data_IF_867406797247
#
_entry.id   IF_867406797247
#
_cell.length_a   1.000
_cell.length_b   1.000
_cell.length_c   1.000
_cell.angle_alpha   90.00
_cell.angle_beta   90.00
_cell.angle_gamma   90.00
#
_symmetry.space_group_name_H-M   'P 1'
#
loop_
_entity.id
_entity.type
_entity.pdbx_description
1 polymer ?
#
# COMPACT_ATOMS: atom_id res chain seq x y z
N UNK A 1 -13.71 -25.31 -3.77
CA UNK A 1 -14.33 -24.58 -2.96
C UNK A 1 -13.56 -24.14 -1.78
N UNK A 2 -12.08 -25.01 -1.86
CA UNK A 2 -10.72 -24.42 -0.61
C UNK A 2 -10.37 -23.08 -1.09
N UNK A 3 -10.30 -22.74 -2.62
CA UNK A 3 -9.78 -21.91 -3.12
C UNK A 3 -10.24 -20.75 -2.90
N UNK A 4 -11.73 -20.69 -3.07
CA UNK A 4 -12.49 -19.70 -3.12
C UNK A 4 -12.50 -18.72 -1.39
N UNK A 5 -12.48 -20.24 -0.41
CA UNK A 5 -12.28 -20.05 0.73
C UNK A 5 -10.41 -19.33 0.96
N UNK A 6 -10.14 -19.67 0.45
CA UNK A 6 -8.35 -18.90 0.50
C UNK A 6 -8.11 -16.94 -0.17
N UNK A 7 -9.11 -17.44 -0.92
CA UNK A 7 -9.30 -15.99 -1.48
C UNK A 7 -10.04 -15.06 -0.45
N UNK A 8 -11.08 -15.51 0.21
CA UNK A 8 -11.77 -14.84 1.19
C UNK A 8 -10.83 -14.03 1.94
N UNK A 9 -10.22 -15.07 3.04
CA UNK A 9 -8.76 -15.17 3.43
C UNK A 9 -7.91 -13.82 3.02
N UNK A 10 -7.37 -14.12 1.91
CA UNK A 10 -6.21 -13.35 0.93
C UNK A 10 -6.81 -11.88 0.87
N UNK A 11 -8.28 -11.46 0.50
CA UNK A 11 -8.97 -10.55 0.25
C UNK A 11 -8.85 -9.98 2.08
N UNK A 12 -9.25 -10.52 3.15
CA UNK A 12 -9.73 -9.90 4.49
C UNK A 12 -7.80 -9.22 4.73
N UNK A 13 -7.27 -9.81 4.40
CA UNK A 13 -6.11 -9.53 4.58
C UNK A 13 -5.42 -8.21 4.08
N UNK A 14 -5.54 -8.55 2.82
CA UNK A 14 -5.12 -7.26 1.80
C UNK A 14 -5.97 -6.14 2.09
N UNK A 15 -7.61 -6.28 2.38
CA UNK A 15 -7.94 -5.29 2.35
C UNK A 15 -7.64 -4.15 3.82
N UNK A 16 -6.85 -5.29 4.80
CA UNK A 16 -6.72 -4.25 6.40
C UNK A 16 -5.52 -4.07 5.79
N UNK A 17 -4.31 -4.87 5.17
CA UNK A 17 -2.64 -4.44 5.78
C UNK A 17 -2.50 -3.58 4.79
N UNK A 18 -3.21 -3.22 3.63
CA UNK A 18 -2.89 -2.53 2.43
C UNK A 18 -3.30 -0.85 2.89
N UNK A 19 -3.53 -0.65 3.60
CA UNK A 19 -4.15 0.67 4.19
C UNK A 19 -3.40 1.04 5.33
N UNK A 20 -3.63 -0.23 6.41
CA UNK A 20 -2.65 0.35 7.16
C UNK A 20 -1.50 0.27 7.21
N UNK A 21 -0.63 1.10 7.57
CA UNK A 21 0.83 0.98 7.39
C UNK A 21 1.42 -0.15 8.19
N UNK A 22 1.15 -1.28 7.96
CA UNK A 22 1.59 -2.29 8.73
C UNK A 22 2.53 -3.45 7.52
N UNK A 23 2.38 -3.35 6.16
CA UNK A 23 2.72 -3.95 5.16
C UNK A 23 2.28 -5.09 5.44
N UNK A 24 1.07 -5.29 3.82
CA UNK A 24 0.47 -5.86 2.98
C UNK A 24 1.51 -7.66 2.38
N UNK A 25 2.61 -6.77 2.18
CA UNK A 25 4.06 -7.94 2.13
C UNK A 25 4.28 -8.90 3.09
N UNK A 26 4.97 -8.27 4.09
CA UNK A 26 4.79 -8.67 5.13
C UNK A 26 3.82 -9.79 6.35
N UNK A 27 2.25 -9.82 5.52
CA UNK A 27 1.26 -10.96 5.97
C UNK A 27 1.46 -11.86 4.88
N UNK A 28 1.59 -11.57 3.62
CA UNK A 28 1.27 -12.30 2.39
C UNK A 28 2.58 -13.47 2.43
N UNK A 29 3.39 -12.95 2.67
CA UNK A 29 4.63 -14.22 2.98
C UNK A 29 4.21 -14.88 3.74
N UNK A 30 4.21 -15.10 5.04
CA UNK A 30 3.53 -15.77 5.83
C UNK A 30 1.88 -16.78 5.24
N UNK A 31 1.47 -16.05 4.63
CA UNK A 31 0.44 -16.58 4.30
C UNK A 31 0.39 -17.88 3.14
N UNK A 32 0.77 -17.11 2.10
CA UNK A 32 1.75 -17.90 0.93
C UNK A 32 1.59 -19.37 1.29
N UNK A 33 3.00 -19.56 2.19
CA UNK A 33 3.33 -20.75 3.00
C UNK A 33 2.02 -21.36 3.43
N UNK A 34 1.11 -20.59 4.63
CA UNK A 34 0.23 -21.82 4.90
C UNK A 34 -1.07 -21.81 4.42
N UNK A 35 -1.39 -21.09 3.35
CA UNK A 35 -2.45 -21.23 2.52
C UNK A 35 -2.26 -21.26 0.98
N UNK A 36 -1.67 -21.82 0.32
CA UNK A 36 -1.18 -21.74 -1.14
C UNK A 36 -2.05 -21.96 -1.72
N UNK A 37 -2.58 -21.60 -2.61
CA UNK A 37 -3.64 -21.36 -3.72
C UNK A 37 -3.14 -22.40 -4.68
N UNK A 38 -4.07 -23.74 -5.02
CA UNK A 38 -4.02 -24.64 -6.09
C UNK A 38 -4.59 -24.41 -7.50
N UNK A 39 -4.00 -22.80 -7.76
CA UNK A 39 -4.09 -22.39 -9.23
C UNK A 39 -3.03 -22.04 -9.98
N UNK A 40 -1.60 -22.14 -9.15
CA UNK A 40 -0.30 -22.65 -9.92
C UNK A 40 0.37 -21.44 -9.47
N UNK A 41 1.59 -20.90 -9.76
CA UNK A 41 2.46 -20.00 -8.74
C UNK A 41 2.10 -18.86 -9.55
N UNK A 42 2.17 -18.70 -11.25
CA UNK A 42 2.09 -17.91 -11.92
C UNK A 42 0.38 -17.15 -12.00
N UNK A 43 -0.47 -17.77 -11.48
CA UNK A 43 -1.58 -17.06 -10.52
C UNK A 43 -1.67 -16.65 -9.35
N UNK A 44 -0.92 -17.01 -8.98
CA UNK A 44 -0.76 -16.76 -7.42
C UNK A 44 -0.33 -15.77 -7.50
N UNK A 45 0.89 -15.47 -8.17
CA UNK A 45 1.67 -13.84 -8.19
C UNK A 45 1.09 -12.98 -8.87
N UNK A 46 0.25 -12.99 -10.09
CA UNK A 46 -0.47 -12.18 -10.51
C UNK A 46 -2.27 -12.26 -9.38
N UNK A 47 -2.81 -12.85 -8.84
CA UNK A 47 -3.58 -12.96 -7.61
C UNK A 47 -3.01 -11.62 -6.75
N UNK A 48 -1.81 -11.75 -6.00
CA UNK A 48 -1.82 -11.17 -4.74
C UNK A 48 -1.81 -9.52 -5.06
N UNK A 49 -1.19 -9.04 -6.74
CA UNK A 49 -1.02 -7.66 -7.64
C UNK A 49 -2.60 -7.38 -7.29
N UNK A 50 -3.74 -8.20 -8.02
CA UNK A 50 -4.55 -7.70 -8.56
C UNK A 50 -5.94 -7.02 -7.85
N UNK A 51 -5.81 -8.09 -6.68
CA UNK A 51 -6.91 -8.06 -5.21
C UNK A 51 -6.68 -6.52 -4.97
N UNK A 52 -5.75 -6.18 -4.89
CA UNK A 52 -4.96 -4.52 -4.49
C UNK A 52 -5.97 -3.79 -5.30
N UNK A 53 -6.50 -4.32 -6.71
CA UNK A 53 -7.33 -3.58 -7.59
C UNK A 53 -9.04 -3.17 -6.27
N UNK A 54 -9.23 -3.90 -6.15
CA UNK A 54 -10.14 -4.21 -5.29
C UNK A 54 -10.13 -3.07 -3.78
N UNK A 55 -9.03 -2.80 -3.25
CA UNK A 55 -8.41 -2.49 -2.25
C UNK A 55 -8.37 -0.70 -2.55
N UNK A 56 -8.28 -0.70 -3.87
CA UNK A 56 -7.99 0.88 -4.34
C UNK A 56 -9.31 1.30 -4.91
N UNK A 57 -10.22 0.68 -5.54
CA UNK A 57 -11.85 0.85 -5.71
C UNK A 57 -12.38 1.39 -4.09
N UNK A 58 -12.28 1.26 -3.27
CA UNK A 58 -12.22 1.59 -2.00
C UNK A 58 -12.03 3.22 -2.06
N UNK A 59 -11.08 3.32 -2.20
CA UNK A 59 -10.80 4.84 -2.06
C UNK A 59 -11.31 5.78 -3.08
N UNK A 60 -11.16 5.27 -4.25
CA UNK A 60 -12.03 5.98 -5.50
C UNK A 60 -13.30 6.07 -5.21
N UNK A 61 -13.93 4.98 -4.58
CA UNK A 61 -15.40 4.88 -3.93
C UNK A 61 -15.51 6.25 -2.92
N UNK A 62 -14.80 6.48 -1.70
CA UNK A 62 -14.99 7.16 -0.27
C UNK A 62 -14.15 8.50 -0.61
N UNK A 63 -13.38 8.65 -1.55
CA UNK A 63 -12.67 10.07 -2.04
C UNK A 63 -13.50 10.42 -3.58
N UNK A 64 -14.92 9.68 -3.74
CA UNK A 64 -15.41 10.22 -5.28
C UNK A 64 -15.03 11.18 -5.44
N UNK A 65 -16.00 12.51 -4.66
CA UNK A 65 -16.48 13.82 -4.56
C UNK A 65 -15.01 14.65 -4.71
N UNK A 66 -13.86 14.12 -3.84
CA UNK A 66 -13.20 15.61 -3.93
C UNK A 66 -12.32 14.51 -5.14
N UNK A 67 -11.98 13.38 -5.72
CA UNK A 67 -11.11 13.29 -6.45
C UNK A 67 -11.82 13.33 -8.44
N UNK A 68 -13.15 13.98 -8.58
CA UNK A 68 -13.92 13.30 -9.46
C UNK A 68 -13.72 14.89 -10.63
N UNK A 69 -12.99 15.66 -11.55
CA UNK A 69 -12.68 16.91 -11.58
C UNK A 69 -13.80 17.33 -12.60
N UNK A 70 -15.05 16.18 -12.96
CA UNK A 70 -16.25 16.65 -14.38
C UNK A 70 -17.49 16.37 -13.16
N UNK A 71 -17.43 16.36 -11.99
CA UNK A 71 -18.88 16.53 -11.33
C UNK A 71 -19.72 18.07 -11.63
N UNK A 72 -20.94 18.04 -12.21
CA UNK A 72 -21.56 19.27 -12.33
C UNK A 72 -21.82 19.85 -10.78
N UNK A 73 -21.51 19.16 -9.85
CA UNK A 73 -21.56 19.92 -8.52
C UNK A 73 -20.69 20.75 -8.09
N UNK A 74 -19.78 20.81 -8.69
CA UNK A 74 -18.51 21.64 -8.57
C UNK A 74 -18.13 22.96 -9.03
N UNK A 75 -18.09 23.88 -8.22
CA UNK A 75 -17.67 25.38 -8.47
C UNK A 75 -16.65 24.94 -9.83
N UNK A 76 -15.68 26.05 -11.44
CA UNK A 76 -14.71 26.21 -11.59
C UNK A 76 -13.36 25.90 -10.93
N UNK A 77 -13.84 27.27 -9.55
CA UNK A 77 -12.32 26.55 -8.63
C UNK A 77 -12.36 25.36 -7.73
N UNK A 78 -13.29 24.89 -7.45
CA UNK A 78 -13.22 23.30 -6.78
C UNK A 78 -12.72 22.47 -8.02
N UNK A 79 -13.26 22.54 -9.59
CA UNK A 79 -12.88 21.43 -10.18
C UNK A 79 -11.34 22.35 -10.59
N UNK A 80 -10.56 23.05 -10.37
CA UNK A 80 -9.13 23.41 -10.58
C UNK A 80 -8.63 23.15 -9.76
N UNK A 81 -9.24 22.50 -8.30
CA UNK A 81 -8.23 22.47 -7.02
C UNK A 81 -8.43 20.58 -7.01
N UNK A 82 -9.65 20.45 -7.77
CA UNK A 82 -9.60 18.55 -8.01
C UNK A 82 -8.28 18.45 -9.25
N UNK A 83 -7.82 19.25 -10.38
CA UNK A 83 -6.76 18.70 -10.96
C UNK A 83 -5.50 19.03 -10.42
N UNK A 84 -5.60 19.84 -9.59
CA UNK A 84 -4.35 19.89 -8.66
C UNK A 84 -3.61 18.80 -8.06
N UNK A 85 -5.10 17.91 -7.58
CA UNK A 85 -4.69 16.71 -7.08
C UNK A 85 -4.06 15.68 -7.36
N UNK A 86 -4.56 15.78 -8.91
CA UNK A 86 -4.16 15.01 -9.30
C UNK A 86 -2.41 15.22 -10.24
N UNK A 87 -2.51 16.12 -10.56
CA UNK A 87 -0.91 16.86 -11.24
C UNK A 87 -0.25 16.46 -9.82
N UNK A 88 -0.37 17.02 -8.42
CA UNK A 88 0.62 16.10 -7.00
C UNK A 88 0.36 15.06 -7.17
N UNK A 89 -0.72 13.86 -7.50
CA UNK A 89 -0.50 12.80 -7.30
C UNK A 89 0.68 12.26 -8.63
N UNK A 90 0.24 12.53 -9.87
CA UNK A 90 1.44 12.16 -11.31
C UNK A 90 2.79 12.18 -10.40
N UNK A 91 2.96 13.77 -10.10
CA UNK A 91 4.08 13.82 -9.84
C UNK A 91 4.74 12.98 -9.30
N UNK A 92 4.36 12.83 -7.54
CA UNK A 92 4.65 12.03 -6.72
C UNK A 92 4.91 10.61 -7.38
N UNK A 93 4.20 10.01 -8.24
CA UNK A 93 4.31 8.82 -8.89
C UNK A 93 5.57 8.86 -9.61
N UNK A 94 6.07 9.45 -10.02
CA UNK A 94 7.54 9.83 -11.17
C UNK A 94 8.28 8.86 -10.31
N UNK A 95 8.78 9.34 -9.36
CA UNK A 95 10.35 8.47 -8.81
C UNK A 95 9.65 7.13 -8.61
N UNK A 96 8.67 6.80 -8.80
CA UNK A 96 8.29 4.90 -8.12
C UNK A 96 8.44 4.62 -9.64
N UNK A 97 7.81 5.52 -10.51
CA UNK A 97 7.55 4.98 -11.76
C UNK A 97 8.69 4.93 -12.94
N UNK A 98 9.99 5.66 -12.61
CA UNK A 98 10.60 5.67 -13.33
C UNK A 98 11.86 4.52 -13.16
N UNK A 99 11.88 4.24 -11.44
CA UNK A 99 12.37 3.11 -11.06
C UNK A 99 11.77 1.83 -11.72
N UNK A 100 10.56 1.26 -11.14
CA UNK A 100 9.94 0.76 -11.35
C UNK A 100 10.09 0.50 -12.79
N UNK A 101 9.77 1.27 -13.75
CA UNK A 101 9.95 0.57 -15.27
C UNK A 101 11.78 0.36 -15.56
N UNK A 102 12.56 0.77 -15.34
CA UNK A 102 14.05 0.58 -15.29
C UNK A 102 14.60 -0.94 -14.48
N UNK A 103 13.83 -0.92 -13.06
CA UNK A 103 14.43 -2.37 -12.12
C UNK A 103 13.71 -3.09 -11.67
N UNK A 104 12.35 -3.38 -11.76
CA UNK A 104 11.60 -3.73 -11.55
C UNK A 104 12.20 -5.78 -11.31
N UNK A 105 12.16 -6.23 -12.82
CA UNK A 105 13.15 -7.62 -12.71
C UNK A 105 14.39 -7.80 -11.81
N UNK A 106 14.63 -6.86 -11.67
CA UNK A 106 16.35 -7.00 -10.94
C UNK A 106 15.77 -6.27 -9.31
N UNK A 107 15.12 -5.74 -9.07
CA UNK A 107 14.35 -5.44 -7.31
C UNK A 107 13.99 -6.93 -7.38
N UNK A 108 13.04 -7.82 -8.31
CA UNK A 108 12.40 -9.23 -7.40
C UNK A 108 13.15 -9.92 -7.94
N UNK A 109 14.11 -10.31 -8.44
CA UNK A 109 15.24 -10.92 -8.08
C UNK A 109 16.36 -11.18 -7.25
N UNK A 110 16.48 -9.27 -6.86
CA UNK A 110 17.36 -9.64 -5.92
C UNK A 110 17.27 -9.11 -4.35
N UNK A 111 15.91 -8.43 -4.59
CA UNK A 111 15.22 -8.50 -3.07
C UNK A 111 14.20 -8.87 -2.38
N UNK A 112 13.51 -9.64 -3.32
CA UNK A 112 11.93 -10.36 -2.91
C UNK A 112 12.14 -11.64 -1.99
N UNK A 113 13.28 -11.36 -1.08
CA UNK A 113 13.63 -12.45 0.25
C UNK A 113 13.25 -11.85 1.46
N UNK A 114 12.68 -13.53 2.45
CA UNK A 114 12.21 -13.40 3.43
C UNK A 114 12.91 -12.63 4.18
N UNK A 115 14.08 -12.51 4.22
CA UNK A 115 14.96 -12.09 4.91
C UNK A 115 15.00 -10.37 5.10
N UNK A 116 15.21 -10.15 3.93
CA UNK A 116 14.63 -8.41 3.27
C UNK A 116 13.08 -7.90 3.89
N UNK A 117 12.31 -8.77 3.68
CA UNK A 117 10.94 -8.20 3.94
C UNK A 117 11.16 -8.46 5.66
N UNK A 118 11.42 -9.30 6.60
CA UNK A 118 11.82 -8.97 8.16
C UNK A 118 12.69 -8.22 8.49
N UNK A 119 13.45 -7.52 8.18
CA UNK A 119 14.59 -6.56 7.79
C UNK A 119 13.59 -5.32 7.47
N UNK A 120 12.79 -4.73 6.38
CA UNK A 120 12.62 -3.82 6.44
C UNK A 120 11.18 -3.45 7.34
N UNK A 121 10.67 -4.31 7.82
CA UNK A 121 9.41 -4.20 8.71
C UNK A 121 9.85 -4.03 9.87
N UNK A 122 10.97 -4.09 10.67
CA UNK A 122 11.75 -3.45 11.74
C UNK A 122 12.47 -2.01 11.39
N UNK A 123 13.23 -2.11 10.66
CA UNK A 123 13.44 -1.04 9.86
C UNK A 123 12.41 0.44 10.38
N UNK A 124 11.59 0.10 9.21
CA UNK A 124 10.29 0.87 8.80
C UNK A 124 9.23 1.15 10.06
N UNK A 125 9.62 0.24 11.20
CA UNK A 125 8.74 -0.15 12.35
C UNK A 125 9.66 1.01 13.28
N UNK A 126 11.08 0.54 13.57
CA UNK A 126 11.26 1.71 14.18
C UNK A 126 11.71 3.15 14.04
N UNK A 127 11.55 3.83 12.32
CA UNK A 127 11.29 4.73 11.51
C UNK A 127 10.29 5.94 11.91
N UNK A 128 8.80 4.71 12.25
CA UNK A 128 7.69 5.11 12.95
C UNK A 128 7.52 5.81 13.93
N UNK A 129 8.38 5.22 14.81
CA UNK A 129 8.29 5.84 16.41
C UNK A 129 9.19 6.61 16.50
N UNK A 130 10.66 6.64 15.34
CA UNK A 130 11.40 7.98 15.86
C UNK A 130 10.86 9.55 15.45
N UNK A 131 10.06 8.92 13.99
CA UNK A 131 9.87 10.03 13.20
C UNK A 131 8.48 11.02 14.34
N UNK A 132 7.40 9.61 15.06
CA UNK A 132 6.71 10.30 15.59
C UNK A 132 6.62 11.07 17.37
N UNK A 133 7.81 10.45 17.82
CA UNK A 133 8.71 11.08 18.65
C UNK A 133 9.81 11.83 18.42
N UNK A 134 10.17 12.75 17.26
CA UNK A 134 10.58 13.77 16.61
C UNK A 134 9.90 14.69 16.04
N UNK A 135 8.55 14.72 15.94
CA UNK A 135 7.50 15.35 15.95
C UNK A 135 6.60 15.67 16.62
N UNK A 136 6.81 15.25 18.25
CA UNK A 136 5.89 14.93 19.62
C UNK A 136 6.35 16.72 20.20
N UNK A 137 4.82 17.74 20.21
CA UNK A 137 5.19 18.39 20.77
C UNK A 137 5.40 20.09 19.89
N UNK A 138 5.42 19.57 18.14
CA UNK A 138 5.62 20.35 16.83
C UNK A 138 4.36 20.71 16.46
N UNK A 139 3.97 21.70 15.60
CA UNK A 139 2.67 22.22 15.03
C UNK A 139 3.33 21.50 13.80
N UNK A 140 2.28 20.85 13.25
CA UNK A 140 2.48 20.65 11.35
C UNK A 140 2.34 21.74 10.79
N UNK A 141 3.14 22.03 9.82
CA UNK A 141 3.56 22.95 8.60
C UNK A 141 2.82 22.86 7.57
N UNK A 142 1.70 21.88 7.08
CA UNK A 142 0.88 21.66 6.19
C UNK A 142 -0.17 20.66 6.87
N UNK A 143 -1.02 21.50 6.90
CA UNK A 143 -2.46 20.47 7.51
C UNK A 143 -3.21 21.09 6.12
N UNK A 144 -3.28 21.35 5.29
CA UNK A 144 -4.34 21.20 3.99
C UNK A 144 -3.54 21.13 2.56
N UNK A 145 -4.20 20.42 2.10
CA UNK A 145 -3.48 19.36 0.36
C UNK A 145 -2.98 20.95 -0.56
N UNK A 146 -3.59 21.32 -0.57
CA UNK A 146 -3.17 22.55 -1.17
C UNK A 146 -1.78 23.10 -0.88
N UNK A 147 -1.44 23.39 0.35
CA UNK A 147 -0.30 23.62 1.19
C UNK A 147 1.24 22.84 0.77
N UNK A 148 0.76 21.27 0.16
CA UNK A 148 1.43 20.17 -0.40
C UNK A 148 2.46 20.96 -2.05
N UNK A 149 3.71 21.35 -1.64
CA UNK A 149 5.03 21.85 -2.65
C UNK A 149 5.53 20.88 -3.32
N UNK A 150 5.94 21.53 -4.93
CA UNK A 150 6.50 20.27 -5.84
C UNK A 150 7.80 19.82 -4.65
N UNK A 151 8.81 20.06 -4.14
CA UNK A 151 9.59 19.33 -3.43
C UNK A 151 8.87 18.56 -2.44
N UNK A 152 8.30 19.02 -1.69
CA UNK A 152 7.59 18.17 -0.64
C UNK A 152 7.38 16.65 -1.50
N UNK A 153 6.26 17.18 -2.77
CA UNK A 153 5.81 16.16 -3.00
C UNK A 153 7.07 15.14 -4.01
N UNK A 154 7.49 15.48 -4.24
CA UNK A 154 9.42 14.95 -4.83
C UNK A 154 9.26 14.17 -3.75
N UNK A 155 9.78 14.40 -2.21
CA UNK A 155 10.37 13.85 -1.23
C UNK A 155 9.32 12.72 -1.02
N UNK A 156 8.04 12.80 -1.09
CA UNK A 156 7.39 11.94 -0.66
C UNK A 156 7.55 10.34 -1.91
N UNK A 157 7.82 10.82 -3.42
CA UNK A 157 7.54 9.90 -4.46
C UNK A 157 9.04 9.51 -3.95
N UNK A 158 10.10 10.01 -3.87
CA UNK A 158 11.25 9.26 -3.35
C UNK A 158 10.55 7.89 -1.86
N UNK A 159 10.30 8.44 -0.83
CA UNK A 159 9.63 7.31 -0.05
C UNK A 159 8.96 6.81 -0.65
N UNK A 160 8.16 6.80 -1.79
CA UNK A 160 7.55 5.53 -2.61
C UNK A 160 7.77 5.11 -2.74
N UNK A 161 9.58 5.50 -3.75
CA UNK A 161 10.13 4.36 -4.55
C UNK A 161 10.73 3.49 -3.53
N UNK A 162 11.73 3.99 -2.28
CA UNK A 162 11.78 3.16 -1.04
C UNK A 162 10.72 1.87 -0.84
N UNK A 163 9.43 2.17 -1.46
CA UNK A 163 8.37 0.94 -0.79
C UNK A 163 8.68 -0.28 -2.02
N UNK A 164 9.28 -0.13 -2.88
CA UNK A 164 9.65 -1.10 -4.06
C UNK A 164 10.71 -2.44 -3.10
N UNK A 165 11.26 -2.00 -1.81
CA UNK A 165 11.73 -3.04 -1.40
C UNK A 165 10.85 -3.86 -0.89
N UNK A 166 10.88 -5.32 -1.12
CA UNK A 166 10.08 -5.82 -0.17
C UNK A 166 9.63 -5.93 1.57
N UNK A 167 8.21 -5.53 2.07
CA UNK A 167 8.29 -5.65 3.38
C UNK A 167 8.35 -4.20 3.99
N UNK A 168 8.85 -2.74 3.55
CA UNK A 168 8.88 -1.23 3.46
C UNK A 168 7.21 -0.83 3.64
N UNK A 169 6.87 -1.46 2.70
CA UNK A 169 4.98 -0.70 2.83
C UNK A 169 4.94 0.46 2.52
N UNK A 170 4.39 0.20 0.83
CA UNK A 170 3.83 1.55 0.49
C UNK A 170 3.25 3.02 0.73
N UNK A 171 2.38 2.37 2.03
CA UNK A 171 1.61 3.14 2.73
C UNK A 171 2.74 3.96 4.15
N UNK A 172 3.16 2.72 4.70
CA UNK A 172 4.36 3.09 5.30
C UNK A 172 5.88 3.77 5.43
N UNK A 173 5.89 3.61 4.07
CA UNK A 173 6.94 4.44 3.52
C UNK A 173 7.11 6.06 3.28
N UNK A 174 5.96 6.41 2.23
CA UNK A 174 5.14 7.36 2.03
C UNK A 174 4.50 8.16 3.34
N UNK A 175 4.03 7.76 4.34
CA UNK A 175 3.57 8.23 5.33
C UNK A 175 4.35 9.01 6.19
N UNK A 176 5.53 8.23 6.38
CA UNK A 176 7.32 8.32 7.02
C UNK A 176 7.78 9.57 6.31
N UNK A 177 7.82 9.57 5.47
CA UNK A 177 8.75 10.92 4.41
C UNK A 177 7.36 11.71 4.57
N UNK A 178 6.41 11.70 4.46
CA UNK A 178 5.57 12.92 4.51
C UNK A 178 5.72 13.66 6.23
N UNK A 179 5.57 12.96 7.47
CA UNK A 179 5.76 13.61 8.34
C UNK A 179 6.89 13.75 8.70
N UNK A 180 8.40 13.43 8.07
CA UNK A 180 9.50 14.25 8.36
C UNK A 180 9.42 15.05 7.88
N UNK A 181 9.02 15.84 7.08
CA UNK A 181 8.98 17.40 6.43
C UNK A 181 7.68 18.00 6.70
N UNK A 182 7.23 17.37 8.17
CA UNK A 182 6.49 18.25 8.85
C UNK A 182 4.77 18.51 7.76
N UNK A 183 4.21 17.68 7.51
CA UNK A 183 2.75 17.01 6.80
C UNK A 183 2.38 16.41 8.45
N UNK A 184 1.05 17.25 8.17
CA UNK A 184 0.09 16.45 9.68
C UNK A 184 -0.18 15.19 8.78
N UNK A 185 -0.37 14.19 10.39
CA UNK A 185 -0.79 12.79 10.07
C UNK A 185 -2.21 12.62 8.93
N UNK A 186 -2.77 13.60 9.18
CA UNK A 186 -4.67 13.24 8.47
C UNK A 186 -4.12 13.82 6.50
N UNK A 187 -3.07 14.68 6.52
CA UNK A 187 -2.68 15.41 4.81
C UNK A 187 -2.02 13.88 4.54
N UNK A 188 -0.53 13.68 5.45
CA UNK A 188 0.38 12.31 5.09
C UNK A 188 -0.73 11.03 4.49
N UNK A 189 -1.75 10.63 5.05
CA UNK A 189 -2.54 9.43 4.97
C UNK A 189 -3.56 9.57 3.53
N UNK A 190 -4.23 10.52 3.84
CA UNK A 190 -5.20 11.07 2.35
C UNK A 190 -4.05 11.43 0.92
N UNK A 191 -3.22 11.80 1.32
CA UNK A 191 -1.94 11.97 0.41
C UNK A 191 -1.25 10.53 -0.01
N UNK A 192 -0.73 9.72 0.88
CA UNK A 192 -1.00 8.19 0.67
C UNK A 192 -1.63 7.37 0.04
N UNK A 193 -2.93 7.75 0.26
CA UNK A 193 -3.96 6.92 -0.64
C UNK A 193 -4.26 7.48 -2.32
N UNK A 194 -4.42 8.70 -2.11
CA UNK A 194 -4.34 9.14 -3.78
C UNK A 194 -3.03 9.11 -4.79
N UNK A 195 -2.18 8.58 -3.92
CA UNK A 195 -0.39 8.24 -4.59
C UNK A 195 -0.91 6.40 -4.99
N UNK A 196 -1.82 6.19 -4.45
CA UNK A 196 -1.99 4.39 -4.38
C UNK A 196 -2.62 4.12 -5.88
N UNK A 197 -3.67 4.91 -5.91
CA UNK A 197 -4.70 4.91 -7.27
C UNK A 197 -3.89 4.78 -8.48
N UNK A 198 -2.59 5.96 -8.95
CA UNK A 198 -2.23 5.46 -10.84
C UNK A 198 -1.34 4.19 -10.31
N UNK A 199 -0.45 3.67 -9.31
CA UNK A 199 0.41 3.01 -9.00
C UNK A 199 0.08 1.23 -9.12
N UNK A 200 -1.36 1.26 -8.20
CA UNK A 200 -1.67 0.04 -8.11
C UNK A 200 -2.25 -0.50 -9.24
N UNK A 201 -3.40 0.57 -9.98
CA UNK A 201 -3.59 0.25 -11.52
C UNK A 201 -2.96 0.19 -12.48
N UNK A 202 -1.56 0.87 -12.01
CA UNK A 202 -0.64 0.26 -13.47
C UNK A 202 0.10 -0.84 -13.15
N UNK A 203 0.37 -1.31 -11.97
CA UNK A 203 1.00 -2.72 -11.54
C UNK A 203 -0.02 -4.02 -11.69
N UNK A 204 -1.32 -3.79 -11.42
CA UNK A 204 -2.14 -4.91 -11.66
C UNK A 204 -2.54 -4.99 -13.09
N UNK A 205 -2.46 -3.76 -14.14
CA UNK A 205 -2.74 -4.21 -15.50
C UNK A 205 -1.39 -4.49 -16.00
N UNK A 206 -0.04 -4.52 -15.33
CA UNK A 206 1.41 -5.07 -15.70
C UNK A 206 1.20 -6.37 -16.06
N UNK A 207 0.65 -7.28 -14.44
CA UNK A 207 0.47 -8.40 -14.03
C UNK A 207 -0.22 -8.94 -14.73
N UNK A 208 -1.74 -8.63 -15.16
CA UNK A 208 -2.93 -9.29 -15.97
C UNK A 208 -2.27 -9.27 -17.51
N UNK A 209 -1.29 -8.31 -17.87
CA UNK A 209 -0.94 -8.40 -19.46
C UNK A 209 0.27 -9.58 -19.31
N UNK A 210 1.19 -9.08 -18.55
CA UNK A 210 2.08 -10.59 -18.50
C UNK A 210 1.86 -11.75 -18.00
N UNK A 211 1.19 -11.80 -17.27
CA UNK A 211 -0.06 -13.54 -17.09
C UNK A 211 -0.87 -13.81 -18.31
N UNK A 212 -1.81 -12.98 -18.77
CA UNK A 212 -2.15 -13.52 -20.54
C UNK A 212 -3.76 -13.37 -19.70
N UNK A 213 -4.66 -13.52 -21.01
CA UNK A 213 -5.84 -13.34 -20.52
C UNK A 213 -6.49 -14.84 -20.42
N UNK A 214 -6.30 -15.93 -20.20
CA UNK A 214 -6.56 -17.14 -20.38
C UNK A 214 -6.74 -17.74 -19.13
N UNK A 215 -7.64 -17.37 -18.42
CA UNK A 215 -8.27 -17.69 -17.25
C UNK A 215 -9.52 -18.93 -17.00
N UNK A 216 -9.14 -20.27 -16.46
CA UNK A 216 -10.30 -20.84 -16.03
C UNK A 216 -11.02 -20.25 -15.31
N UNK A 217 -12.58 -20.87 -15.13
CA UNK A 217 -13.54 -20.23 -14.53
C UNK A 217 -13.27 -20.51 -12.74
N UNK A 218 -12.51 -21.26 -12.67
CA UNK A 218 -12.14 -21.37 -11.18
C UNK A 218 -11.27 -19.83 -10.85
N UNK A 219 -10.21 -19.61 -11.76
CA UNK A 219 -9.58 -18.38 -11.37
C UNK A 219 -10.17 -17.35 -11.78
N UNK A 220 -10.93 -17.09 -12.39
CA UNK A 220 -12.23 -16.02 -12.41
C UNK A 220 -12.60 -15.86 -11.20
N UNK A 221 -13.44 -16.90 -10.12
CA UNK A 221 -14.07 -16.98 -9.38
C UNK A 221 -13.00 -16.35 -8.18
N UNK A 222 -12.11 -17.13 -8.35
CA UNK A 222 -10.83 -16.65 -6.95
C UNK A 222 -10.71 -15.50 -7.03
N UNK A 223 -10.30 -14.63 -8.02
CA UNK A 223 -9.78 -13.60 -8.48
C UNK A 223 -11.25 -12.12 -8.04
N UNK A 224 -12.03 -12.63 -8.37
CA UNK A 224 -13.54 -11.92 -8.10
C UNK A 224 -13.86 -11.57 -6.64
N UNK A 225 -14.01 -12.88 -6.41
CA UNK A 225 -13.88 -13.12 -4.75
C UNK A 225 -12.65 -12.22 -3.90
N UNK A 226 -11.24 -12.59 -4.44
CA UNK A 226 -10.55 -11.76 -3.54
C UNK A 226 -10.88 -10.28 -4.23
N UNK A 227 -11.20 -10.00 -4.58
CA UNK A 227 -10.92 -8.10 -5.43
C UNK A 227 -11.95 -7.75 -4.43
N UNK A 228 -13.51 -8.53 -4.12
CA UNK A 228 -14.81 -7.76 -3.87
C UNK A 228 -14.57 -7.80 -1.88
N UNK A 229 -13.80 -9.02 -1.72
CA UNK A 229 -13.86 -8.81 -0.35
C UNK A 229 -12.53 -7.62 0.39
N UNK A 230 -11.56 -7.68 -0.40
CA UNK A 230 -10.49 -6.67 -0.11
C UNK A 230 -11.48 -5.33 -0.16
N UNK A 231 -12.17 -5.12 -1.37
CA UNK A 231 -12.70 -3.69 -1.55
C UNK A 231 -13.84 -3.40 -0.44
N UNK A 232 -14.26 -4.61 0.25
CA UNK A 232 -15.19 -3.85 0.87
C UNK A 232 -14.63 -4.00 2.80
N UNK A 233 -13.49 -4.63 2.69
CA UNK A 233 -12.47 -4.85 4.22
C UNK A 233 -11.63 -3.79 3.98
N UNK A 234 -11.09 -3.24 2.40
CA UNK A 234 -10.68 -1.44 3.29
C UNK A 234 -11.39 -0.69 2.92
N UNK A 235 -12.89 -0.67 2.59
CA UNK A 235 -13.52 0.62 3.03
C UNK A 235 -13.66 0.70 4.73
N UNK A 236 -13.70 -0.25 5.80
CA UNK A 236 -13.86 -0.46 6.96
C UNK A 236 -11.87 -0.25 7.58
N UNK A 237 -10.89 -0.55 6.99
CA UNK A 237 -9.68 -0.25 7.02
C UNK A 237 -9.56 1.59 7.00
N UNK A 238 -10.18 1.65 6.05
CA UNK A 238 -9.73 3.08 5.81
C UNK A 238 -10.20 4.03 6.70
N UNK A 239 -11.92 3.52 7.09
CA UNK A 239 -12.69 4.76 7.56
C UNK A 239 -12.13 4.58 9.59
N UNK A 240 -11.36 3.26 9.68
CA UNK A 240 -11.00 3.16 11.12
C UNK A 240 -9.62 3.85 10.84
N UNK A 241 -8.48 3.81 10.12
CA UNK A 241 -7.42 4.72 10.26
C UNK A 241 -7.52 5.88 9.95
N UNK A 242 -8.45 6.48 9.29
CA UNK A 242 -8.23 7.89 8.69
C UNK A 242 -9.27 8.19 10.85
N UNK A 243 -9.99 7.87 11.65
CA UNK A 243 -10.57 7.87 12.85
C UNK A 243 -9.53 7.70 13.59
N UNK A 244 -8.77 7.29 13.48
CA UNK A 244 -7.61 6.46 14.25
C UNK A 244 -6.68 7.45 14.44
N UNK A 245 -6.10 8.36 13.66
CA UNK A 245 -4.59 8.96 13.16
C UNK A 245 -5.01 10.44 13.95
N UNK A 246 -6.67 10.97 13.71
CA UNK A 246 -7.43 12.39 14.50
C UNK A 246 -6.94 12.22 16.06
N UNK A 247 -6.55 11.30 16.70
CA UNK A 247 -6.48 11.17 18.01
C UNK A 247 -5.21 10.36 18.58
N UNK A 248 -4.44 9.81 17.91
CA UNK A 248 -3.54 8.93 17.84
C UNK A 248 -2.40 9.08 16.94
N UNK A 249 -0.97 8.47 17.18
CA UNK A 249 0.29 8.46 16.56
C UNK A 249 0.27 7.38 16.11
N UNK A 250 1.38 7.38 14.93
CA UNK A 250 1.80 5.88 14.26
C UNK A 250 2.56 4.96 15.18
N UNK A 251 3.11 5.07 16.19
CA UNK A 251 3.77 3.78 17.03
C UNK A 251 3.35 2.94 16.84
N UNK A 252 1.96 2.70 17.48
CA UNK A 252 1.55 1.34 17.24
C UNK A 252 1.60 0.53 16.23
N UNK A 253 1.92 1.18 15.30
CA UNK A 253 1.62 0.79 13.56
C UNK A 253 3.13 0.20 14.17
N UNK A 254 4.22 0.87 14.14
CA UNK A 254 5.53 0.85 14.71
C UNK A 254 5.74 -0.02 15.18
N UNK A 255 5.45 -0.51 16.58
CA UNK A 255 5.60 -1.28 17.38
C UNK A 255 5.21 -2.94 16.48
N UNK A 256 4.08 -2.21 16.13
CA UNK A 256 3.20 -4.05 15.48
C UNK A 256 4.03 -4.56 13.99
N UNK A 257 5.27 -3.61 13.60
CA UNK A 257 5.67 -4.32 12.15
C UNK A 257 6.99 -4.64 13.13
N UNK A 258 7.12 -4.12 14.13
CA UNK A 258 8.76 -4.79 14.65
C UNK A 258 8.45 -5.93 15.12
N UNK A 259 7.19 -6.52 15.91
CA UNK A 259 7.11 -7.87 16.01
C UNK A 259 6.92 -8.73 14.83
N UNK A 260 6.06 -8.21 14.09
CA UNK A 260 5.69 -9.23 12.57
C UNK A 260 7.15 -8.82 11.66
N UNK A 261 7.82 -8.15 12.00
CA UNK A 261 9.06 -8.27 11.83
C UNK A 261 9.52 -9.84 12.06
N UNK A 262 10.40 -9.56 13.36
CA UNK A 262 10.31 -10.94 14.24
C UNK A 262 9.97 -11.96 14.05
N UNK A 263 8.55 -11.89 14.27
CA UNK A 263 7.88 -13.39 13.89
C UNK A 263 7.96 -13.81 12.23
N UNK A 264 8.50 -12.94 10.87
CA UNK A 264 8.82 -13.43 9.79
C UNK A 264 10.32 -13.79 9.47
N UNK A 265 11.04 -13.43 10.60
CA UNK A 265 12.92 -13.81 10.63
C UNK A 265 12.78 -14.77 11.41
N UNK A 266 11.57 -15.18 12.23
CA UNK A 266 11.97 -16.47 13.39
C UNK A 266 11.48 -17.67 12.67
N UNK A 267 10.13 -17.14 11.73
CA UNK A 267 9.50 -18.44 10.86
C UNK A 267 10.16 -18.79 9.77
N UNK A 268 10.69 -18.00 9.04
CA UNK A 268 11.40 -18.32 7.75
C UNK A 268 12.79 -18.87 8.28
N UNK A 269 13.32 -18.23 9.43
CA UNK A 269 14.77 -18.62 9.82
C UNK A 269 14.82 -20.51 9.89
N UNK A 270 14.02 -20.78 11.45
CA UNK A 270 13.64 -21.77 11.73
C UNK A 270 13.57 -22.61 10.42
N UNK A 271 12.71 -22.45 9.47
CA UNK A 271 12.33 -23.31 8.44
C UNK A 271 13.79 -23.50 7.44
N UNK A 272 14.48 -22.20 7.56
CA UNK A 272 16.15 -22.68 6.65
C UNK A 272 16.76 -23.19 7.47
N UNK A 273 16.87 -23.58 8.84
CA UNK A 273 17.85 -23.93 9.81
C UNK A 273 17.08 -25.93 9.95
N UNK A 274 16.15 -26.44 9.36
CA UNK A 274 15.50 -27.16 9.11
C UNK A 274 15.29 -27.94 7.85
N UNK A 275 15.76 -27.41 6.86
CA UNK A 275 16.01 -27.55 5.73
C UNK A 275 17.04 -28.06 5.14
#
# INVERSE_FOLDING_TARGET
MLDILKAIIFGIVEGITEWLPISSTGHLIIMEELLKLDQGDAFFEMFQVVIQLGAILAVVVIYFHKLNPFSPKKTQKQKMMTWQIWIKVVIGCLPAAVVGILFDDWIDKTLYHWYVVALMLIVYGILFIVVENYQKGKEPQVTKFSQLTIPMILIIGVFQMLAMIPGTSRSGATIVGALMIGVSRSVATEYTFFLAIPVMFGASLLKLIKFGFSFTAMQVAVLLVGMVVSFVVSIVAIKFLMSYIRKNDFKAFGYYRIVLGVIVFLFFGIQALLA
#
